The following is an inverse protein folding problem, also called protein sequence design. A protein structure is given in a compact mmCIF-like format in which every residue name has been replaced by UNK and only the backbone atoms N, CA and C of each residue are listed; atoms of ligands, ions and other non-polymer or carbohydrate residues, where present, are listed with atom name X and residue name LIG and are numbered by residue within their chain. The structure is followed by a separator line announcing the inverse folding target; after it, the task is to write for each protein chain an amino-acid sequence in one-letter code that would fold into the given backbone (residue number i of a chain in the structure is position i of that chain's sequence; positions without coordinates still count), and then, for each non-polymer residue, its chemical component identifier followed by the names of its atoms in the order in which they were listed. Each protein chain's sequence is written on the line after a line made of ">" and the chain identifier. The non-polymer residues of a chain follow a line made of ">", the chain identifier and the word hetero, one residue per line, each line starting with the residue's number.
data_IF_002557338395
#
_entry.id   IF_002557338395
#
_cell.length_a   1.000
_cell.length_b   1.000
_cell.length_c   1.000
_cell.angle_alpha   90.00
_cell.angle_beta   90.00
_cell.angle_gamma   90.00
#
_symmetry.space_group_name_H-M   'P 1'
#
loop_
_entity.id
_entity.type
_entity.pdbx_description
1 polymer ?
#
# COMPACT_ATOMS: atom_id res chain seq x y z
N UNK A 1 -11.85 -5.95 10.18
CA UNK A 1 -10.51 -5.69 10.95
C UNK A 1 -9.73 -4.27 11.13
N UNK A 2 -9.55 -4.05 12.09
CA UNK A 2 -8.48 -3.21 12.51
C UNK A 2 -6.62 -3.50 12.83
N UNK A 3 -6.03 -2.57 12.09
CA UNK A 3 -4.34 -3.30 12.29
C UNK A 3 -4.07 -1.45 13.08
N UNK A 4 -3.44 -1.90 14.40
CA UNK A 4 -2.79 -0.96 15.24
C UNK A 4 -1.20 -0.61 14.35
N UNK A 5 -1.71 0.03 13.23
CA UNK A 5 -0.49 0.86 12.13
C UNK A 5 -1.22 1.88 11.75
N UNK A 6 -0.93 2.63 11.83
CA UNK A 6 -0.79 4.18 11.04
C UNK A 6 0.23 4.78 10.66
N UNK A 7 0.09 6.42 10.84
CA UNK A 7 1.44 7.18 10.46
C UNK A 7 2.49 7.32 11.41
N UNK A 8 1.65 7.57 12.58
CA UNK A 8 2.66 7.41 13.94
C UNK A 8 3.77 5.98 13.85
N UNK A 9 3.63 4.98 13.07
CA UNK A 9 4.43 3.94 12.97
C UNK A 9 5.76 4.17 11.87
N UNK A 10 5.48 5.32 11.40
CA UNK A 10 5.97 5.72 10.07
C UNK A 10 7.18 6.31 10.53
N UNK A 11 8.35 6.50 9.77
CA UNK A 11 10.05 7.65 9.82
C UNK A 11 10.13 8.23 8.71
N UNK A 12 11.02 9.10 9.04
CA UNK A 12 10.80 10.03 7.66
C UNK A 12 11.85 9.13 6.96
N UNK A 13 11.41 10.07 5.66
CA UNK A 13 12.11 9.37 4.62
C UNK A 13 11.00 7.88 3.38
N UNK A 14 10.08 7.63 4.15
CA UNK A 14 8.97 7.10 3.77
C UNK A 14 7.78 7.18 4.71
N UNK A 15 7.38 8.58 5.04
CA UNK A 15 5.73 8.83 5.65
C UNK A 15 5.18 8.36 4.45
N UNK A 16 3.82 8.08 4.90
CA UNK A 16 2.42 7.85 3.95
C UNK A 16 2.97 6.19 3.03
N UNK A 17 4.00 5.69 4.20
CA UNK A 17 3.76 4.05 4.08
C UNK A 17 2.59 3.23 4.43
N UNK A 18 2.18 3.71 5.53
CA UNK A 18 0.87 3.22 6.16
C UNK A 18 -0.98 3.48 5.41
N UNK A 19 -0.48 4.49 5.20
CA UNK A 19 -1.82 4.83 3.90
C UNK A 19 -1.58 4.39 2.31
N UNK A 20 -0.51 3.95 1.72
CA UNK A 20 0.00 3.50 0.96
C UNK A 20 -0.64 1.37 0.99
N UNK A 21 -0.58 1.28 2.20
CA UNK A 21 -0.90 0.03 2.73
C UNK A 21 -2.82 -0.13 2.47
N UNK A 22 -2.97 0.62 3.13
CA UNK A 22 -4.70 0.96 2.63
C UNK A 22 -4.78 0.48 1.27
N UNK A 23 -4.48 0.79 0.42
CA UNK A 23 -4.27 0.51 -1.01
C UNK A 23 -4.18 -0.58 -1.25
N UNK A 24 -2.80 -1.04 -0.76
CA UNK A 24 -2.04 -2.54 -1.59
C UNK A 24 -2.97 -3.59 -0.93
N UNK A 25 -3.71 -3.45 0.04
CA UNK A 25 -4.30 -4.56 0.87
C UNK A 25 -5.41 -5.13 -0.05
N UNK A 26 -5.99 -4.13 -0.91
CA UNK A 26 -6.93 -4.71 -2.21
C UNK A 26 -6.42 -4.98 -3.37
N UNK A 27 -4.92 -5.33 -3.67
CA UNK A 27 -4.41 -5.45 -4.73
C UNK A 27 -4.05 -7.34 -5.24
N UNK A 28 -5.12 -8.16 -3.62
CA UNK A 28 -5.13 -9.63 -3.78
C UNK A 28 -4.22 -10.79 -3.38
N UNK A 29 -4.12 -11.91 -3.35
CA UNK A 29 -3.29 -13.29 -3.35
C UNK A 29 -3.00 -13.56 -4.38
N UNK A 30 -1.91 -14.98 -4.11
CA UNK A 30 -1.78 -15.91 -5.03
C UNK A 30 -2.93 -16.40 -6.33
N UNK A 31 -4.23 -16.68 -5.28
CA UNK A 31 -5.40 -16.62 -6.33
C UNK A 31 -6.49 -15.99 -6.84
N UNK A 32 -6.49 -14.45 -6.41
CA UNK A 32 -7.21 -13.72 -6.47
C UNK A 32 -6.03 -12.17 -7.53
N UNK A 33 -6.71 -11.43 -8.38
CA UNK A 33 -6.42 -11.00 -8.91
C UNK A 33 -5.42 -10.42 -9.54
N UNK A 34 -5.20 -11.85 -10.34
CA UNK A 34 -4.29 -12.84 -11.53
C UNK A 34 -4.88 -13.57 -12.14
N UNK A 35 -4.65 -13.79 -13.46
CA UNK A 35 -4.68 -14.44 -14.50
C UNK A 35 -3.58 -16.09 -14.43
N UNK A 36 -2.57 -15.74 -13.80
CA UNK A 36 -1.21 -16.38 -13.78
C UNK A 36 -0.30 -16.05 -12.92
N UNK A 37 -0.21 -16.25 -11.42
CA UNK A 37 0.29 -15.70 -10.65
C UNK A 37 2.02 -16.58 -11.12
N UNK A 38 2.35 -17.23 -11.36
CA UNK A 38 4.02 -17.26 -11.44
C UNK A 38 4.34 -16.32 -12.82
N UNK A 39 3.56 -16.15 -13.92
CA UNK A 39 3.89 -15.19 -14.74
C UNK A 39 3.92 -13.62 -14.17
N UNK A 40 2.70 -13.51 -13.18
CA UNK A 40 2.78 -12.43 -11.91
C UNK A 40 4.17 -11.73 -11.37
N UNK A 41 4.06 -13.38 -10.93
CA UNK A 41 5.99 -12.69 -10.00
C UNK A 41 6.81 -12.96 -10.94
N UNK A 42 7.10 -12.99 -11.83
CA UNK A 42 8.27 -12.88 -12.93
C UNK A 42 8.10 -11.58 -12.97
N UNK A 43 6.73 -11.00 -13.61
CA UNK A 43 6.80 -9.50 -13.95
C UNK A 43 7.08 -8.44 -13.29
N UNK A 44 6.89 -8.75 -11.93
CA UNK A 44 7.19 -7.91 -10.45
C UNK A 44 8.38 -8.10 -10.18
N UNK A 45 9.17 -9.16 -10.38
CA UNK A 45 10.86 -9.20 -9.76
C UNK A 45 11.65 -8.50 -11.05
N UNK A 46 11.43 -8.65 -11.90
CA UNK A 46 11.56 -7.80 -13.63
C UNK A 46 11.53 -6.51 -13.43
N UNK A 47 10.24 -6.01 -13.10
CA UNK A 47 9.88 -4.47 -12.27
C UNK A 47 10.54 -4.23 -11.32
N UNK A 48 11.33 -5.04 -10.20
CA UNK A 48 11.96 -4.47 -9.22
C UNK A 48 13.20 -4.35 -9.60
N UNK A 49 13.97 -5.33 -10.35
CA UNK A 49 15.41 -4.77 -10.97
C UNK A 49 15.43 -3.94 -11.75
N UNK A 50 14.54 -3.68 -12.23
CA UNK A 50 14.67 -2.10 -13.62
C UNK A 50 14.31 -0.78 -12.62
N UNK A 51 13.95 -0.70 -11.47
CA UNK A 51 13.50 0.00 -10.45
C UNK A 51 14.72 0.38 -10.09
N UNK A 52 15.53 -0.63 -9.34
CA UNK A 52 16.42 -0.67 -8.81
C UNK A 52 18.13 0.09 -9.73
N UNK A 53 18.27 -0.13 -10.68
CA UNK A 53 18.41 0.36 -11.71
C UNK A 53 18.11 2.08 -11.82
N UNK A 54 16.99 1.98 -12.45
CA UNK A 54 16.73 3.35 -12.02
C UNK A 54 17.22 4.50 -11.01
N UNK A 55 16.66 3.98 -9.61
CA UNK A 55 17.14 4.35 -8.64
C UNK A 55 18.73 4.57 -8.25
N UNK A 56 19.68 3.12 -9.32
CA UNK A 56 21.06 4.23 -9.13
C UNK A 56 21.54 5.55 -9.99
N UNK A 57 20.53 5.43 -11.42
CA UNK A 57 20.77 6.28 -12.16
C UNK A 57 19.89 7.92 -11.27
N UNK A 58 18.91 7.77 -11.12
CA UNK A 58 18.76 8.94 -10.02
C UNK A 58 19.50 9.81 -9.13
N UNK A 59 20.67 8.36 -8.41
CA UNK A 59 21.82 8.97 -7.85
C UNK A 59 22.53 9.61 -8.27
N UNK A 60 22.84 9.24 -9.52
CA UNK A 60 24.41 9.84 -10.21
C UNK A 60 23.70 11.48 -11.07
N UNK A 61 22.02 10.95 -11.07
CA UNK A 61 21.55 12.53 -12.07
C UNK A 61 21.52 13.56 -10.21
N UNK A 62 21.37 13.25 -9.26
CA UNK A 62 21.42 14.11 -7.83
C UNK A 62 22.87 14.59 -7.86
N UNK A 63 23.74 13.67 -8.23
CA UNK A 63 25.32 13.99 -8.22
C UNK A 63 25.49 15.12 -9.27
N UNK A 64 24.83 14.81 -10.54
CA UNK A 64 25.23 15.60 -11.76
C UNK A 64 24.76 17.13 -11.21
N UNK A 65 23.45 17.38 -10.64
CA UNK A 65 22.93 18.35 -9.97
C UNK A 65 23.61 19.31 -9.11
N UNK A 66 24.32 18.33 -8.38
CA UNK A 66 24.70 19.44 -7.33
C UNK A 66 26.05 19.81 -7.59
N UNK A 67 26.45 19.36 -8.76
CA UNK A 67 27.46 19.59 -9.67
C UNK A 67 27.55 21.12 -10.90
N UNK A 68 26.29 21.18 -10.90
CA UNK A 68 24.92 22.55 -11.66
C UNK A 68 25.57 21.66 -13.65
N UNK A 69 25.74 20.33 -13.57
CA UNK A 69 25.77 19.60 -14.81
C UNK A 69 24.51 19.75 -15.32
N UNK A 70 23.10 19.47 -14.81
CA UNK A 70 21.69 19.61 -14.96
C UNK A 70 21.23 20.84 -13.82
N UNK A 71 19.95 21.43 -14.27
CA UNK A 71 19.37 21.82 -13.59
C UNK A 71 18.04 22.03 -12.70
N UNK A 72 17.72 21.07 -13.60
CA UNK A 72 16.14 20.08 -13.12
C UNK A 72 16.08 18.71 -13.22
N UNK A 73 16.07 17.92 -11.64
CA UNK A 73 15.92 16.50 -11.90
C UNK A 73 14.76 15.81 -12.14
N UNK A 74 13.88 16.71 -12.48
CA UNK A 74 12.63 16.43 -12.80
C UNK A 74 11.57 16.93 -14.41
N UNK A 75 12.66 17.44 -14.80
CA UNK A 75 12.79 17.82 -16.58
C UNK A 75 13.27 16.53 -17.40
N UNK A 76 11.91 15.63 -18.12
CA UNK A 76 12.14 14.69 -18.54
C UNK A 76 13.40 14.65 -19.55
N UNK A 77 14.11 15.80 -20.50
CA UNK A 77 15.05 16.38 -21.59
C UNK A 77 16.39 16.36 -20.66
N UNK A 78 16.31 16.48 -19.33
CA UNK A 78 17.78 16.72 -18.51
C UNK A 78 17.72 14.88 -18.29
N UNK A 79 16.68 13.88 -18.40
CA UNK A 79 17.55 12.68 -17.53
C UNK A 79 18.22 12.24 -18.59
N UNK A 80 19.41 10.99 -18.26
CA UNK A 80 20.09 10.34 -18.71
C UNK A 80 19.90 9.90 -19.94
N UNK A 81 20.73 9.54 -20.90
CA UNK A 81 20.18 8.09 -21.74
C UNK A 81 19.73 6.95 -20.96
N UNK A 82 20.40 6.33 -20.16
CA UNK A 82 19.99 5.55 -20.22
C UNK A 82 18.93 5.15 -18.80
N UNK A 83 18.77 6.63 -17.90
CA UNK A 83 17.50 6.14 -17.36
C UNK A 83 16.07 6.37 -18.12
N UNK A 84 16.04 6.84 -19.44
CA UNK A 84 15.25 7.06 -20.80
C UNK A 84 15.08 5.55 -20.93
N UNK A 85 15.65 4.72 -21.46
CA UNK A 85 15.56 3.65 -21.54
C UNK A 85 15.04 2.53 -20.54
N UNK A 86 15.50 2.69 -19.29
CA UNK A 86 15.02 2.23 -18.19
C UNK A 86 13.70 2.25 -17.83
N UNK A 87 13.18 3.69 -18.23
CA UNK A 87 12.04 3.87 -17.89
C UNK A 87 10.94 3.62 -19.06
N UNK A 88 11.72 3.06 -20.15
CA UNK A 88 10.69 2.55 -21.33
C UNK A 88 10.64 1.02 -21.09
N UNK A 89 11.45 0.81 -20.69
CA UNK A 89 11.72 -0.94 -20.24
C UNK A 89 10.86 -1.48 -19.06
N UNK A 90 10.80 -0.35 -18.11
CA UNK A 90 9.52 -0.23 -17.43
C UNK A 90 8.13 -0.39 -17.66
N UNK A 91 7.84 0.60 -18.67
CA UNK A 91 6.48 0.85 -18.92
C UNK A 91 5.76 -0.16 -19.63
N UNK A 92 7.12 -1.32 -20.51
CA UNK A 92 6.49 -2.19 -20.94
C UNK A 92 6.65 -3.63 -19.86
N UNK A 93 7.09 -3.30 -18.94
CA UNK A 93 6.47 -4.41 -17.67
C UNK A 93 5.37 -4.23 -17.49
N UNK A 94 4.84 -3.40 -16.77
CA UNK A 94 3.70 -2.41 -16.45
C UNK A 94 2.77 -2.90 -17.28
N UNK A 95 2.67 -2.53 -18.88
CA UNK A 95 1.57 -3.11 -19.96
C UNK A 95 1.79 -4.78 -20.39
N UNK A 96 2.62 -5.37 -19.62
CA UNK A 96 2.64 -6.67 -19.90
C UNK A 96 2.03 -7.15 -18.27
N UNK A 97 2.05 -6.63 -17.51
CA UNK A 97 1.93 -6.84 -16.14
C UNK A 97 0.14 -6.50 -16.05
N UNK A 98 -0.42 -5.77 -16.63
CA UNK A 98 -1.75 -5.31 -16.96
C UNK A 98 -2.35 -7.06 -17.84
N UNK A 99 -1.56 -7.48 -18.46
CA UNK A 99 -2.83 -8.37 -19.27
C UNK A 99 -2.76 -9.76 -18.37
N UNK A 100 -2.07 -9.92 -17.44
CA UNK A 100 -1.91 -11.07 -16.70
C UNK A 100 -3.09 -10.64 -15.57
N UNK A 101 -2.84 -9.37 -14.75
CA UNK A 101 -4.23 -8.57 -13.80
C UNK A 101 -5.67 -9.03 -13.94
N UNK A 102 -6.35 -9.37 -13.00
CA UNK A 102 -7.69 -9.00 -13.33
C UNK A 102 -7.95 -7.97 -12.32
N UNK A 103 -8.59 -6.59 -12.75
CA UNK A 103 -8.42 -5.65 -11.86
C UNK A 103 -9.76 -5.79 -11.05
N UNK A 104 -9.60 -4.92 -10.02
CA UNK A 104 -10.79 -5.15 -8.81
C UNK A 104 -11.64 -6.35 -9.02
N UNK A 105 -10.81 -7.64 -8.71
CA UNK A 105 -11.10 -8.89 -8.46
C UNK A 105 -12.05 -8.90 -7.39
N UNK A 106 -10.84 -8.46 -6.15
CA UNK A 106 -11.62 -8.30 -4.71
C UNK A 106 -12.89 -7.94 -4.74
N UNK A 107 -13.02 -6.53 -5.18
CA UNK A 107 -14.41 -6.05 -5.05
C UNK A 107 -15.62 -6.51 -5.83
N UNK A 108 -15.30 -7.19 -6.65
CA UNK A 108 -16.31 -7.86 -7.71
C UNK A 108 -16.86 -9.12 -7.04
N UNK A 109 -15.79 -9.52 -6.11
CA UNK A 109 -16.04 -11.12 -5.65
C UNK A 109 -17.41 -10.51 -4.44
N UNK A 110 -16.81 -9.83 -3.66
CA UNK A 110 -17.70 -9.04 -2.73
C UNK A 110 -19.22 -8.67 -3.40
N UNK A 111 -19.00 -7.78 -4.16
CA UNK A 111 -20.44 -7.17 -4.99
C UNK A 111 -21.13 -7.80 -5.07
N UNK A 112 -20.55 -9.04 -5.76
CA UNK A 112 -21.48 -10.11 -7.25
C UNK A 112 -22.34 -10.99 -5.65
N UNK A 113 -21.77 -10.83 -4.64
CA UNK A 113 -22.07 -11.81 -3.44
C UNK A 113 -22.83 -10.52 -2.36
N UNK A 114 -23.73 -9.90 -2.52
CA UNK A 114 -24.51 -8.85 -2.23
C UNK A 114 -23.35 -7.97 -0.97
N UNK A 115 -22.48 -7.95 -1.33
CA UNK A 115 -21.39 -7.23 0.00
C UNK A 115 -21.83 -5.52 -0.62
N UNK A 116 -21.62 -4.62 0.11
CA UNK A 116 -21.54 -2.96 -0.07
C UNK A 116 -20.37 -2.77 1.63
N UNK A 117 -20.57 -1.31 0.83
CA UNK A 117 -19.79 -0.48 2.05
C UNK A 117 -18.38 -0.94 2.15
N UNK A 118 -17.79 -1.69 0.99
CA UNK A 118 -16.46 -1.84 1.09
C UNK A 118 -15.24 -0.86 1.31
N UNK A 119 -14.62 -0.54 2.12
CA UNK A 119 -13.70 1.04 2.34
C UNK A 119 -12.56 0.57 3.67
N UNK A 120 -11.99 1.30 3.52
CA UNK A 120 -10.75 1.47 4.16
C UNK A 120 -10.37 2.93 4.84
N UNK A 121 -9.75 2.99 5.71
CA UNK A 121 -9.32 4.47 6.42
C UNK A 121 -7.84 4.40 6.81
N UNK A 122 -6.87 4.90 7.23
CA UNK A 122 -5.94 5.35 7.67
C UNK A 122 -5.81 6.75 8.73
N UNK A 123 -5.75 6.67 9.83
CA UNK A 123 -5.13 7.39 11.12
C UNK A 123 -3.84 7.14 11.36
N UNK A 124 -3.89 8.73 12.37
CA UNK A 124 -2.14 8.44 13.21
C UNK A 124 -1.86 7.00 13.57
N UNK A 125 -2.97 6.30 14.17
CA UNK A 125 -2.85 5.49 15.35
C UNK A 125 -2.98 4.17 14.51
N UNK A 126 -3.94 4.05 13.51
CA UNK A 126 -4.73 2.61 13.20
C UNK A 126 -4.78 2.37 11.55
N UNK A 127 -4.63 1.61 11.06
CA UNK A 127 -5.60 1.23 9.90
C UNK A 127 -6.48 0.22 9.63
N UNK A 128 -7.89 0.54 9.65
CA UNK A 128 -9.34 0.09 9.00
C UNK A 128 -9.97 -0.53 8.19
N UNK A 129 -10.35 -1.71 8.00
CA UNK A 129 -10.56 -2.21 6.63
C UNK A 129 -12.22 -2.71 7.29
N UNK A 130 -13.08 -2.56 6.38
CA UNK A 130 -14.63 -3.20 6.82
C UNK A 130 -15.29 -3.12 5.52
N UNK A 131 -16.70 -4.13 5.62
CA UNK A 131 -17.42 -4.37 4.22
C UNK A 131 -18.53 -4.89 5.24
N UNK A 132 -19.93 -4.44 4.53
CA UNK A 132 -21.12 -5.40 4.90
C UNK A 132 -21.40 -6.28 4.08
N UNK A 133 -21.70 -7.48 4.67
CA UNK A 133 -22.11 -8.72 4.02
C UNK A 133 -23.49 -9.53 4.47
N UNK A 134 -23.99 -10.08 3.31
CA UNK A 134 -24.89 -10.33 4.01
C UNK A 134 -24.89 -11.60 5.35
N UNK A 135 -25.52 -11.75 6.14
CA UNK A 135 -25.55 -12.92 6.89
C UNK A 135 -24.79 -13.94 6.74
N UNK A 136 -25.36 -14.62 5.71
CA UNK A 136 -25.16 -16.20 4.87
C UNK A 136 -24.04 -15.95 4.13
N UNK A 137 -23.28 -14.96 4.36
CA UNK A 137 -21.63 -14.71 3.73
C UNK A 137 -21.06 -14.24 4.75
N UNK A 138 -20.80 -14.72 5.94
CA UNK A 138 -19.47 -14.53 6.84
C UNK A 138 -19.02 -15.33 6.75
N UNK A 139 -18.65 -16.89 5.55
CA UNK A 139 -17.33 -17.16 5.72
C UNK A 139 -17.46 -17.28 4.23
N UNK A 140 -17.63 -16.19 3.20
CA UNK A 140 -16.94 -15.81 2.26
C UNK A 140 -15.92 -14.51 2.95
N UNK A 141 -16.51 -13.82 3.76
CA UNK A 141 -15.47 -12.36 4.56
C UNK A 141 -14.64 -13.22 5.36
N UNK A 142 -14.68 -14.46 5.84
CA UNK A 142 -13.83 -14.76 6.95
C UNK A 142 -12.13 -15.34 5.49
N UNK A 143 -13.22 -15.63 4.59
CA UNK A 143 -11.97 -16.70 3.38
C UNK A 143 -11.06 -15.04 2.94
N UNK A 144 -11.88 -14.23 2.72
CA UNK A 144 -11.44 -13.39 2.12
C UNK A 144 -10.42 -12.57 2.91
N UNK A 145 -10.99 -11.84 3.94
CA UNK A 145 -10.42 -11.18 4.64
C UNK A 145 -8.81 -11.76 4.99
N UNK A 146 -9.22 -13.02 6.02
CA UNK A 146 -7.80 -14.24 6.19
C UNK A 146 -7.33 -14.36 4.81
N UNK A 147 -7.65 -14.98 3.76
CA UNK A 147 -6.72 -14.45 2.25
C UNK A 147 -5.81 -13.21 2.14
N UNK A 148 -5.99 -12.15 2.32
CA UNK A 148 -5.36 -11.14 2.11
C UNK A 148 -4.29 -10.64 3.41
N UNK A 149 -4.28 -10.85 4.35
CA UNK A 149 -3.87 -11.13 5.53
C UNK A 149 -2.74 -12.39 5.85
N UNK A 150 -3.00 -13.73 5.15
CA UNK A 150 -1.82 -14.68 4.73
C UNK A 150 -0.94 -14.62 3.89
N UNK A 151 -1.70 -13.70 2.50
CA UNK A 151 -0.77 -14.35 1.21
C UNK A 151 -0.53 -13.16 0.46
N UNK A 152 -0.75 -11.41 0.99
CA UNK A 152 -0.62 -10.10 0.04
C UNK A 152 -0.21 -10.50 -0.65
N UNK A 153 -0.13 -10.51 -2.81
CA UNK A 153 0.56 -10.23 -3.31
C UNK A 153 0.23 -8.23 -3.84
N UNK A 154 1.65 -7.02 -3.50
CA UNK A 154 1.18 -6.18 -4.25
C UNK A 154 1.84 -6.15 -5.11
N UNK A 155 0.64 -6.05 -5.80
CA UNK A 155 0.83 -5.80 -7.53
C UNK A 155 0.57 -4.24 -7.53
N UNK A 156 0.76 -3.76 -8.81
CA UNK A 156 0.96 -2.60 -9.40
C UNK A 156 1.64 -1.66 -8.10
N UNK A 157 2.81 -2.09 -7.28
CA UNK A 157 2.66 -1.44 -6.09
C UNK A 157 3.87 0.58 -6.53
N UNK A 158 4.11 0.46 -7.98
CA UNK A 158 4.28 1.71 -8.38
C UNK A 158 3.24 2.63 -8.37
N UNK A 159 2.64 1.92 -9.11
CA UNK A 159 1.61 2.61 -10.08
C UNK A 159 0.39 3.05 -8.82
N UNK A 160 0.25 2.35 -7.61
CA UNK A 160 -0.51 2.78 -6.83
C UNK A 160 0.64 3.68 -6.06
N UNK A 161 1.58 3.79 -5.65
CA UNK A 161 2.34 4.91 -4.88
C UNK A 161 1.99 5.95 -5.36
N UNK A 162 2.12 6.04 -7.37
CA UNK A 162 1.92 7.28 -7.88
C UNK A 162 0.39 7.76 -7.76
N UNK A 163 -0.62 6.81 -7.51
CA UNK A 163 -2.28 7.30 -7.75
C UNK A 163 -2.22 7.66 -6.10
N UNK A 164 -1.40 6.93 -4.76
CA UNK A 164 -1.25 8.04 -3.61
C UNK A 164 -0.73 9.37 -3.58
N UNK A 165 -0.02 9.50 -4.33
CA UNK A 165 0.75 10.95 -4.42
C UNK A 165 -0.26 11.99 -5.70
N UNK A 166 -0.97 11.35 -6.40
CA UNK A 166 -1.95 12.22 -6.61
C UNK A 166 -2.88 12.56 -6.24
N UNK A 167 -3.40 11.88 -5.11
CA UNK A 167 -4.21 12.02 -3.73
C UNK A 167 -3.98 13.07 -3.00
N UNK A 168 -2.79 12.93 -2.33
CA UNK A 168 -2.10 14.11 -2.24
C UNK A 168 -2.14 15.60 -2.40
N UNK A 169 -1.86 15.70 -3.92
CA UNK A 169 -2.37 17.17 -4.56
C UNK A 169 -3.33 17.20 -4.62
N UNK A 170 -4.78 16.27 -4.56
CA UNK A 170 -5.77 16.95 -4.65
C UNK A 170 -6.44 17.51 -3.62
N UNK A 171 -5.93 16.63 -2.48
CA UNK A 171 -6.31 16.41 -1.30
C UNK A 171 -5.75 17.85 -0.15
N UNK A 172 -4.69 17.71 -0.52
CA UNK A 172 -3.82 18.69 0.17
C UNK A 172 -3.45 19.70 -0.15
N UNK A 173 -2.29 19.79 -1.30
CA UNK A 173 -1.64 20.45 -1.98
C UNK A 173 -3.08 21.55 -3.07
N UNK A 174 -4.41 21.61 -3.89
CA UNK A 174 -4.60 21.74 -4.04
C UNK A 174 -5.94 22.40 -3.67
N UNK A 175 -5.50 22.28 -1.90
CA UNK A 175 -7.11 23.22 -1.43
C UNK A 175 -6.06 23.90 -0.31
N UNK A 176 -6.77 25.30 0.40
CA UNK A 176 -6.01 26.06 1.18
C UNK A 176 -6.17 25.12 2.42
N UNK A 177 -7.44 24.72 3.36
CA UNK A 177 -7.31 24.50 4.39
C UNK A 177 -6.11 23.00 4.55
N UNK A 178 -5.99 22.23 2.97
CA UNK A 178 -4.94 21.20 3.10
C UNK A 178 -3.82 21.48 3.33
N UNK A 179 -3.41 22.00 2.88
CA UNK A 179 -1.99 23.14 3.30
C UNK A 179 -1.65 23.93 4.51
N UNK A 180 -2.68 24.72 4.96
CA UNK A 180 -2.52 25.34 6.08
C UNK A 180 -2.84 24.13 7.33
N UNK A 181 -3.72 23.03 7.44
CA UNK A 181 -3.55 21.84 8.00
C UNK A 181 -2.19 21.52 8.39
N UNK A 182 -1.52 21.15 7.36
CA UNK A 182 -0.38 20.51 7.10
C UNK A 182 0.72 21.13 8.14
N UNK A 183 0.63 22.52 7.44
CA UNK A 183 1.50 23.71 7.90
C UNK A 183 1.41 23.45 9.79
N UNK A 184 0.55 23.32 9.86
CA UNK A 184 0.01 23.85 11.70
C UNK A 184 0.17 22.87 11.86
N UNK A 185 -0.22 21.49 11.65
CA UNK A 185 0.29 20.09 11.96
C UNK A 185 1.65 19.95 12.62
N UNK A 186 2.16 20.34 11.30
CA UNK A 186 3.74 20.32 11.46
C UNK A 186 4.57 21.17 12.40
N UNK A 187 4.19 22.08 12.55
CA UNK A 187 4.76 23.69 13.59
C UNK A 187 4.22 23.14 14.98
N UNK A 188 2.62 22.42 15.20
CA UNK A 188 2.14 22.47 16.38
C UNK A 188 2.86 20.85 17.21
N UNK A 189 3.01 19.75 16.64
CA UNK A 189 3.58 18.95 16.81
C UNK A 189 5.41 18.63 16.42
N UNK A 190 6.58 19.70 17.40
CA UNK A 190 7.60 19.68 17.43
C UNK A 190 8.73 18.43 16.60
N UNK A 191 8.06 17.42 17.96
CA UNK A 191 9.15 16.16 17.84
C UNK A 191 8.02 14.75 17.75
N UNK A 192 6.86 14.62 17.78
CA UNK A 192 5.82 13.85 18.11
C UNK A 192 5.35 13.44 16.35
N UNK A 193 5.59 12.17 16.09
CA UNK A 193 4.74 11.63 14.72
C UNK A 193 3.53 11.75 14.62
N UNK A 194 2.86 12.54 15.01
CA UNK A 194 1.68 13.28 14.38
C UNK A 194 2.02 14.66 13.63
N UNK A 195 3.11 15.02 13.41
CA UNK A 195 3.85 16.46 12.85
C UNK A 195 4.04 16.18 11.33
N UNK A 196 3.99 14.88 11.06
CA UNK A 196 3.68 14.53 9.28
C UNK A 196 2.54 14.29 8.99
N UNK A 197 1.97 14.46 7.85
CA UNK A 197 0.13 14.02 7.41
C UNK A 197 0.57 12.28 7.04
N UNK A 198 -0.85 12.01 7.39
CA UNK A 198 -1.19 10.61 7.02
C UNK A 198 -0.82 10.22 5.67
N UNK A 199 -0.95 11.05 5.05
CA UNK A 199 -0.85 10.29 3.45
C UNK A 199 0.41 10.46 3.24
N UNK A 200 1.14 11.36 3.81
CA UNK A 200 2.47 11.25 3.87
C UNK A 200 3.39 12.70 3.15
N UNK A 201 5.12 12.99 3.34
CA UNK A 201 5.63 13.86 2.96
C UNK A 201 5.66 13.88 0.96
N UNK A 202 5.36 14.82 0.64
CA UNK A 202 5.39 14.89 -1.34
C UNK A 202 7.08 14.24 -1.24
N UNK A 203 8.09 14.51 -0.46
CA UNK A 203 9.68 13.73 -1.12
C UNK A 203 9.19 12.53 -0.44
N UNK A 204 8.89 11.77 0.33
CA UNK A 204 8.84 10.29 0.51
C UNK A 204 7.90 9.59 0.00
N UNK A 205 6.82 9.69 -0.33
CA UNK A 205 6.00 8.96 -0.83
C UNK A 205 6.84 8.38 -2.12
N UNK A 206 7.36 9.33 -3.06
CA UNK A 206 8.43 8.17 -4.26
C UNK A 206 8.97 7.58 -3.78
N UNK A 207 9.85 7.97 -2.50
CA UNK A 207 11.02 7.16 -2.34
C UNK A 207 10.42 5.80 -1.76
N UNK A 208 9.22 6.08 -0.97
CA UNK A 208 9.36 4.61 -0.76
C UNK A 208 9.24 3.01 -1.62
N UNK A 209 10.20 2.46 -1.24
CA UNK A 209 10.72 1.35 -2.08
C UNK A 209 9.59 0.07 -1.81
N UNK A 210 9.25 -1.16 -2.26
CA UNK A 210 8.83 -2.55 -2.05
C UNK A 210 9.54 -2.77 -0.56
N UNK A 211 11.36 -3.28 -0.88
CA UNK A 211 11.53 -3.78 0.75
C UNK A 211 11.03 -2.98 1.92
N UNK A 212 10.62 -1.55 1.45
CA UNK A 212 10.47 -0.58 2.90
C UNK A 212 8.92 -1.17 2.86
N UNK A 213 8.33 -1.56 1.66
CA UNK A 213 6.52 -1.75 2.30
C UNK A 213 7.20 -3.62 2.55
N UNK A 214 7.62 -4.26 2.05
CA UNK A 214 7.93 -5.59 2.61
C UNK A 214 7.90 -5.90 4.26
N UNK A 215 9.13 -5.00 4.89
CA UNK A 215 9.49 -5.01 5.77
C UNK A 215 8.37 -4.03 6.77
N UNK A 216 7.41 -3.27 6.33
CA UNK A 216 6.52 -2.66 7.06
C UNK A 216 5.16 -3.76 7.43
N UNK A 217 4.97 -4.46 6.50
CA UNK A 217 4.20 -5.25 6.26
C UNK A 217 4.16 -6.65 7.40
N UNK A 218 5.87 -6.99 7.03
CA UNK A 218 5.86 -8.34 7.94
C UNK A 218 6.11 -7.35 9.84
N UNK A 219 6.10 -6.75 10.10
CA UNK A 219 6.55 -5.77 11.33
C UNK A 219 5.25 -5.63 11.61
N UNK A 220 3.85 -4.81 11.24
CA UNK A 220 2.74 -4.22 11.51
C UNK A 220 1.45 -5.54 10.85
N UNK A 221 1.61 -5.75 10.58
CA UNK A 221 0.27 -7.02 9.95
C UNK A 221 0.66 -8.00 10.34
N UNK A 222 0.52 -8.53 11.52
CA UNK A 222 0.63 -9.52 12.18
C UNK A 222 -0.24 -9.75 13.70
N UNK A 223 -0.56 -11.08 13.70
CA UNK A 223 -2.06 -11.12 14.36
C UNK A 223 -1.96 -10.50 15.94
N UNK A 224 -0.66 -10.66 16.49
CA UNK A 224 -0.93 -9.91 17.59
C UNK A 224 -0.88 -8.19 17.54
N UNK A 225 -0.70 -7.33 16.30
CA UNK A 225 -1.58 -6.40 16.12
C UNK A 225 -2.68 -6.05 15.46
N UNK A 226 -3.26 -7.18 15.32
CA UNK A 226 -4.93 -6.87 14.44
C UNK A 226 -5.63 -7.56 15.66
N UNK A 227 -7.13 -6.88 15.63
CA UNK A 227 -8.46 -6.93 15.86
C UNK A 227 -9.46 -6.97 14.96
N UNK A 228 -10.15 -8.30 14.86
CA UNK A 228 -11.36 -8.85 13.86
C UNK A 228 -12.63 -7.95 14.92
N UNK A 229 -13.26 -7.03 14.47
CA UNK A 229 -14.58 -7.06 14.75
C UNK A 229 -15.67 -7.53 14.01
N UNK A 230 -16.59 -8.50 14.24
CA UNK A 230 -17.94 -8.63 13.83
C UNK A 230 -19.14 -7.90 14.15
N UNK A 231 -20.17 -6.90 13.59
CA UNK A 231 -20.98 -6.95 14.00
C UNK A 231 -22.34 -7.36 12.93
N UNK A 232 -23.41 -7.98 13.79
CA UNK A 232 -24.35 -7.81 13.02
C UNK A 232 -25.80 -9.43 12.77
N UNK A 233 -26.38 -9.81 12.58
CA UNK A 233 -26.86 -11.35 12.67
C UNK A 233 -26.17 -12.54 12.54
N UNK A 234 -25.74 -12.86 13.32
CA UNK A 234 -24.82 -14.24 13.29
C UNK A 234 -24.88 -15.12 14.64
N UNK A 235 -24.79 -16.15 14.85
CA UNK A 235 -24.44 -16.83 16.04
C UNK A 235 -23.10 -16.77 16.19
N UNK A 236 -22.45 -16.32 17.64
CA UNK A 236 -21.17 -16.04 18.11
C UNK A 236 -19.86 -16.90 17.99
N UNK A 237 -20.76 -18.22 18.67
CA UNK A 237 -20.08 -19.61 18.48
C UNK A 237 -19.80 -20.03 17.41
N UNK A 238 -20.98 -19.96 15.93
CA UNK A 238 -20.32 -19.99 15.13
C UNK A 238 -19.61 -19.62 14.17
N UNK A 239 -19.67 -18.13 14.19
CA UNK A 239 -18.73 -17.02 13.91
C UNK A 239 -17.18 -16.94 14.71
N UNK A 240 -16.96 -17.40 15.93
CA UNK A 240 -15.78 -17.78 16.55
C UNK A 240 -14.85 -18.77 16.19
N UNK A 241 -15.98 -20.15 15.64
CA UNK A 241 -14.82 -21.36 15.05
C UNK A 241 -14.67 -21.23 13.56
N UNK A 242 -15.44 -20.01 12.81
CA UNK A 242 -15.24 -19.72 11.58
C UNK A 242 -13.94 -18.71 11.68
N UNK A 243 -13.84 -17.78 12.47
CA UNK A 243 -12.56 -17.14 12.67
C UNK A 243 -11.41 -17.50 12.91
N UNK A 244 -11.06 -18.76 14.10
CA UNK A 244 -10.35 -19.58 14.26
C UNK A 244 -10.00 -20.66 12.67
N UNK A 245 -10.72 -21.12 12.25
CA UNK A 245 -10.64 -22.20 11.09
C UNK A 245 -9.80 -20.90 9.96
N UNK A 246 -9.97 -19.76 9.91
CA UNK A 246 -9.42 -18.67 8.31
C UNK A 246 -8.50 -18.30 9.25
N UNK A 247 -8.31 -17.51 10.06
CA UNK A 247 -7.83 -16.35 10.66
C UNK A 247 -6.34 -17.17 11.78
N UNK A 248 -6.88 -18.43 12.33
CA UNK A 248 -5.85 -19.11 13.20
C UNK A 248 -4.73 -19.78 12.49
N UNK A 249 -4.55 -19.25 11.06
CA UNK A 249 -3.48 -19.85 10.18
C UNK A 249 -2.31 -18.72 10.24
N UNK A 250 -2.88 -17.26 10.59
CA UNK A 250 -2.23 -16.29 10.34
C UNK A 250 -0.68 -16.86 11.70
N UNK A 251 0.50 -16.49 11.70
CA UNK A 251 1.67 -17.13 12.20
C UNK A 251 2.40 -15.68 12.96
N UNK A 252 2.93 -15.66 13.93
CA UNK A 252 2.88 -14.52 14.89
C UNK A 252 4.40 -14.25 13.90
N UNK A 253 4.26 -12.67 14.45
CA UNK A 253 5.21 -11.78 13.62
C UNK A 253 7.06 -12.31 14.49
N UNK A 254 7.85 -12.27 13.41
CA UNK A 254 9.00 -12.46 13.99
C UNK A 254 9.67 -11.24 14.64
N UNK A 255 9.17 -10.14 14.74
CA UNK A 255 9.88 -8.78 15.69
C UNK A 255 8.49 -8.57 16.22
N UNK A 256 8.83 -8.40 17.37
CA UNK A 256 8.41 -7.36 18.64
C UNK A 256 7.61 -6.10 17.29
N UNK A 257 6.22 -5.53 17.47
CA UNK A 257 5.73 -4.50 16.88
C UNK A 257 6.23 -3.67 18.27
N UNK A 258 6.52 -2.47 17.80
CA UNK A 258 7.11 -1.36 18.41
C UNK A 258 6.52 -0.56 18.95
#
# INVERSE_FOLDING_TARGET
>A
WVARVGSVNERPGITGIAHLFEHMMFKGTPTLGTKDYKKDLEIMAEQERVRDLMRAEDRKMRAMWRRGEITDLFDPEQKTKRWRELNDEFKKLVDAHRKVIVKNEFDRIYTSNGGSRMNAYTTYDHTAYFITVPSNKLELFMWMESGRLLEPVFREFYAERDVVFEERRMRTESTPLGKFSESFNSLFWESHPYGWPVIGWPSDIPAISKADADEFYATFYVPENLTLVLVGDFKSKEALAMAQKYFGRLKRGKKTVP
#
